data_IF_976766921813
#
_entry.id   IF_976766921813
#
_cell.length_a   1.000
_cell.length_b   1.000
_cell.length_c   1.000
_cell.angle_alpha   90.00
_cell.angle_beta   90.00
_cell.angle_gamma   90.00
#
_symmetry.space_group_name_H-M   'P 1'
#
loop_
_entity.id
_entity.type
_entity.pdbx_description
1 polymer ?
#
# COMPACT_ATOMS: atom_id res chain seq x y z
N UNK A 1 41.18 51.14 26.98
CA UNK A 1 40.36 50.52 27.63
C UNK A 1 39.35 50.38 26.84
N UNK A 2 39.01 49.50 26.19
CA UNK A 2 38.03 48.94 25.23
C UNK A 2 37.30 47.52 25.83
N UNK A 3 35.95 47.56 25.92
CA UNK A 3 34.87 46.76 26.48
C UNK A 3 34.41 46.29 25.32
N UNK A 4 33.87 45.03 25.00
CA UNK A 4 32.88 44.47 24.84
C UNK A 4 32.73 43.96 23.04
N UNK A 5 32.60 42.84 22.56
CA UNK A 5 32.16 42.18 21.80
C UNK A 5 32.49 40.73 21.56
N UNK A 6 31.30 40.53 22.70
CA UNK A 6 30.62 39.22 22.65
C UNK A 6 29.26 39.11 22.89
N UNK A 7 28.33 39.32 21.91
CA UNK A 7 26.48 39.18 22.02
C UNK A 7 26.31 39.32 20.58
N UNK A 8 27.04 38.43 19.64
CA UNK A 8 26.31 38.15 18.44
C UNK A 8 26.42 36.78 17.74
N UNK A 9 25.90 35.28 18.50
CA UNK A 9 26.72 34.37 18.68
C UNK A 9 25.11 33.61 19.32
N UNK A 10 24.10 33.67 20.02
CA UNK A 10 22.98 33.04 20.18
C UNK A 10 21.72 33.07 19.25
N UNK A 11 21.79 34.46 18.23
CA UNK A 11 20.57 34.78 17.86
C UNK A 11 20.14 33.60 16.24
N UNK A 12 21.02 32.95 16.14
CA UNK A 12 21.12 32.06 14.82
C UNK A 12 20.68 30.79 15.22
N UNK A 13 20.39 29.96 16.65
CA UNK A 13 20.30 28.90 17.10
C UNK A 13 18.78 28.57 17.43
N UNK A 14 17.84 29.43 17.18
CA UNK A 14 16.59 29.32 17.51
C UNK A 14 15.88 29.22 15.98
N UNK A 15 16.83 29.99 14.96
CA UNK A 15 15.67 30.31 13.45
C UNK A 15 15.66 28.72 13.36
N UNK A 16 15.98 27.32 13.47
CA UNK A 16 16.38 26.19 12.86
C UNK A 16 15.21 25.62 13.61
N UNK A 17 14.00 25.44 14.06
CA UNK A 17 12.87 24.77 14.79
C UNK A 17 11.32 25.26 14.03
N UNK A 18 11.78 26.09 12.85
CA UNK A 18 10.75 26.49 12.16
C UNK A 18 10.38 25.65 10.79
N UNK A 19 11.15 24.90 10.26
CA UNK A 19 11.02 23.82 9.32
C UNK A 19 10.05 23.17 9.73
N UNK A 20 8.66 23.46 8.49
CA UNK A 20 7.53 22.82 8.56
C UNK A 20 7.61 20.91 8.28
N UNK A 21 7.09 20.67 9.81
CA UNK A 21 7.02 19.38 9.14
C UNK A 21 6.37 18.87 8.19
N UNK A 22 7.08 18.61 7.25
CA UNK A 22 6.52 18.18 6.21
C UNK A 22 5.00 17.14 5.79
N UNK A 23 4.35 17.76 6.27
CA UNK A 23 2.61 17.63 6.04
C UNK A 23 2.39 15.93 5.87
N UNK A 24 2.51 14.92 6.88
CA UNK A 24 1.36 13.98 6.63
C UNK A 24 0.28 13.67 6.24
N UNK A 25 -0.62 14.98 6.27
CA UNK A 25 -2.10 15.33 5.93
C UNK A 25 -1.70 15.41 4.36
N UNK A 26 -1.05 15.83 3.92
CA UNK A 26 -0.90 15.54 2.34
C UNK A 26 -0.32 14.53 1.86
N UNK A 27 -0.04 13.07 2.64
CA UNK A 27 0.24 11.87 1.79
C UNK A 27 -1.00 11.24 1.80
N UNK A 28 -2.17 11.62 3.24
CA UNK A 28 -3.48 10.85 2.85
C UNK A 28 -4.15 10.58 1.62
N UNK A 29 -3.96 12.15 0.87
CA UNK A 29 -4.89 12.56 0.04
C UNK A 29 -4.08 11.93 -1.68
N UNK A 30 -3.10 11.12 -1.29
CA UNK A 30 -2.18 10.44 -2.89
C UNK A 30 -3.20 9.44 -3.79
N UNK A 31 -3.18 9.87 -4.36
CA UNK A 31 -3.65 8.73 -5.76
C UNK A 31 -2.69 7.67 -6.30
N UNK A 32 -2.87 6.45 -5.32
CA UNK A 32 -1.67 5.26 -5.78
C UNK A 32 -2.78 4.70 -7.59
N UNK A 33 -2.04 4.30 -8.38
CA UNK A 33 -2.17 3.69 -9.51
C UNK A 33 -1.22 2.13 -9.21
N UNK A 34 -2.57 1.35 -9.21
CA UNK A 34 -1.68 -0.14 -8.79
C UNK A 34 -2.15 -0.35 -10.00
N UNK A 35 -0.37 -1.70 -10.80
CA UNK A 35 -1.20 -1.92 -11.96
C UNK A 35 -0.78 -3.39 -11.78
N UNK A 36 -1.23 -4.68 -11.76
CA UNK A 36 -1.39 -5.99 -11.16
C UNK A 36 -1.57 -6.85 -12.24
N UNK A 37 -1.05 -8.17 -12.35
CA UNK A 37 -1.22 -9.19 -12.90
C UNK A 37 -2.53 -9.90 -12.85
N UNK A 38 -3.18 -10.26 -13.75
CA UNK A 38 -4.51 -10.70 -13.78
C UNK A 38 -4.55 -12.24 -13.35
N UNK A 39 -4.04 -12.05 -12.09
CA UNK A 39 -4.48 -13.03 -10.84
C UNK A 39 -4.99 -13.00 -9.87
N UNK A 40 -5.75 -14.11 -9.44
CA UNK A 40 -7.32 -13.42 -8.66
C UNK A 40 -7.05 -13.00 -7.25
N UNK A 41 -5.52 -13.82 -6.59
CA UNK A 41 -5.12 -13.07 -5.07
C UNK A 41 -4.52 -11.56 -5.73
N UNK A 42 -3.85 -11.49 -6.49
CA UNK A 42 -3.42 -10.04 -6.73
C UNK A 42 -4.45 -8.94 -7.07
N UNK A 43 -5.42 -9.19 -7.82
CA UNK A 43 -6.20 -8.32 -7.70
C UNK A 43 -7.49 -7.90 -6.18
N UNK A 44 -7.46 -9.11 -5.70
CA UNK A 44 -8.34 -9.44 -4.38
C UNK A 44 -7.56 -8.58 -3.40
N UNK A 45 -6.25 -8.60 -3.59
CA UNK A 45 -5.26 -7.78 -2.39
C UNK A 45 -5.52 -6.16 -3.11
N UNK A 46 -5.43 -5.79 -4.16
CA UNK A 46 -6.16 -4.69 -5.16
C UNK A 46 -7.11 -3.99 -4.68
N UNK A 47 -7.98 -4.80 -4.37
CA UNK A 47 -9.67 -4.74 -4.37
C UNK A 47 -9.61 -4.06 -2.23
N UNK A 48 -8.77 -5.11 -1.44
CA UNK A 48 -8.93 -4.97 -0.69
C UNK A 48 -7.67 -3.41 0.44
N UNK A 49 -6.49 -3.06 -0.68
CA UNK A 49 -6.44 -1.69 -0.56
C UNK A 49 -7.24 -0.85 -1.21
N UNK A 50 -7.70 -0.79 -2.09
CA UNK A 50 -8.61 0.62 -2.46
C UNK A 50 -10.04 0.48 -1.51
N UNK A 51 -10.21 -0.41 -0.55
CA UNK A 51 -11.45 0.16 0.17
C UNK A 51 -10.61 0.69 1.35
N UNK A 52 -9.30 0.78 1.45
CA UNK A 52 -8.45 1.59 2.75
C UNK A 52 -7.97 2.79 2.36
N UNK A 53 -7.25 3.00 0.94
CA UNK A 53 -6.68 4.22 0.61
C UNK A 53 -7.19 4.26 -1.17
N UNK A 54 -6.74 5.67 -1.29
CA UNK A 54 -7.18 5.94 -2.72
C UNK A 54 -6.54 5.25 -3.76
N UNK A 55 -6.86 3.77 -4.32
CA UNK A 55 -5.72 3.65 -4.90
C UNK A 55 -6.92 2.95 -6.27
N UNK A 56 -6.63 3.57 -7.60
CA UNK A 56 -6.79 2.93 -8.76
C UNK A 56 -6.21 2.05 -9.73
N UNK A 57 -6.91 0.73 -9.63
CA UNK A 57 -6.66 -0.88 -10.07
C UNK A 57 -6.77 -0.64 -11.22
N UNK A 58 -5.68 -1.00 -12.12
CA UNK A 58 -5.13 -1.78 -13.54
C UNK A 58 -5.03 -3.15 -13.05
N UNK A 59 -5.18 -4.16 -13.89
CA UNK A 59 -4.95 -5.27 -14.20
C UNK A 59 -4.54 -5.30 -15.78
N UNK A 60 -3.50 -5.91 -15.88
CA UNK A 60 -2.81 -6.73 -17.23
C UNK A 60 -2.61 -8.62 -17.44
N UNK A 61 -2.49 -8.36 -18.78
CA UNK A 61 -2.47 -9.90 -19.36
C UNK A 61 -1.05 -9.37 -19.98
N UNK A 62 0.19 -10.27 -20.30
CA UNK A 62 1.02 -9.98 -21.03
C UNK A 62 1.36 -11.58 -21.55
N UNK A 63 0.31 -12.54 -20.69
CA UNK A 63 0.97 -14.11 -21.67
C UNK A 63 0.66 -14.82 -22.95
N UNK A 64 -0.58 -13.80 -23.53
CA UNK A 64 -1.30 -13.70 -24.83
C UNK A 64 -1.72 -12.93 -25.94
N UNK A 65 -1.10 -12.12 -25.73
CA UNK A 65 -1.16 -10.66 -26.83
C UNK A 65 -0.37 -10.63 -27.35
N UNK A 66 -0.17 -10.61 -28.69
CA UNK A 66 0.83 -10.76 -29.56
C UNK A 66 1.47 -8.97 -30.09
N UNK A 67 0.59 -8.37 -29.33
CA UNK A 67 0.56 -6.66 -29.95
C UNK A 67 1.00 -6.10 -28.27
N UNK A 68 1.12 -6.88 -27.09
CA UNK A 68 1.91 -6.03 -25.92
C UNK A 68 0.77 -6.33 -24.91
N UNK A 69 0.95 -6.02 -23.52
CA UNK A 69 -0.06 -6.38 -22.50
C UNK A 69 -1.18 -5.51 -22.75
N UNK A 70 -2.60 -6.28 -22.45
CA UNK A 70 -3.81 -5.75 -22.64
C UNK A 70 -4.14 -5.63 -21.48
N UNK A 71 -4.21 -4.25 -20.94
CA UNK A 71 -5.17 -3.28 -19.59
C UNK A 71 -6.32 -3.63 -19.57
N UNK A 72 -6.41 -3.36 -18.21
CA UNK A 72 -8.31 -3.35 -17.55
C UNK A 72 -8.44 -2.70 -16.75
N UNK A 73 -8.90 -1.81 -16.53
CA UNK A 73 -9.14 -0.16 -15.53
C UNK A 73 -10.61 -0.85 -14.67
N UNK A 74 -10.06 -0.51 -13.65
CA UNK A 74 -11.12 -0.41 -12.34
C UNK A 74 -11.69 0.44 -12.23
N UNK A 75 -13.12 0.93 -12.70
CA UNK A 75 -13.92 2.13 -12.89
C UNK A 75 -14.52 2.65 -11.56
N UNK A 76 -14.86 1.64 -10.61
CA UNK A 76 -15.55 1.31 -9.47
C UNK A 76 -16.80 0.43 -9.83
N UNK A 77 -17.44 -0.05 -10.75
CA UNK A 77 -18.46 -1.15 -10.99
C UNK A 77 -18.27 -2.46 -12.00
N UNK A 78 -17.21 -1.83 -13.38
CA UNK A 78 -16.59 -2.65 -13.84
C UNK A 78 -15.28 -2.44 -14.53
N UNK A 79 -14.68 -3.86 -15.29
CA UNK A 79 -13.59 -3.37 -15.88
C UNK A 79 -13.85 -2.92 -17.33
N UNK A 80 -12.97 -1.87 -17.79
CA UNK A 80 -13.47 -0.96 -18.88
C UNK A 80 -11.60 -1.43 -19.36
N UNK A 81 -11.72 -1.93 -20.92
CA UNK A 81 -10.49 -1.89 -21.16
C UNK A 81 -9.70 -0.56 -21.80
N UNK A 82 -8.85 -0.87 -21.64
CA UNK A 82 -7.60 0.69 -21.53
C UNK A 82 -6.06 0.17 -22.46
N UNK A 83 -6.53 1.08 -23.91
CA UNK A 83 -4.89 0.26 -24.65
C UNK A 83 -3.50 0.79 -24.47
N UNK A 84 -2.62 0.23 -24.48
CA UNK A 84 -0.94 0.32 -24.49
C UNK A 84 -0.68 1.90 -24.34
N UNK A 85 -1.19 2.36 -25.43
CA UNK A 85 -1.15 3.64 -25.91
C UNK A 85 -1.24 4.75 -24.60
N UNK A 86 -3.25 4.62 -24.81
CA UNK A 86 -3.66 5.34 -23.36
C UNK A 86 -3.30 4.96 -21.99
N UNK A 87 -2.76 4.08 -21.79
CA UNK A 87 -2.13 3.36 -20.51
C UNK A 87 -1.22 4.35 -20.44
N UNK A 88 -0.08 4.19 -21.24
CA UNK A 88 1.56 4.86 -21.60
C UNK A 88 1.16 6.65 -21.02
N UNK A 89 0.16 7.18 -22.13
CA UNK A 89 0.24 8.60 -22.20
C UNK A 89 -1.10 9.04 -20.84
N UNK A 90 -1.78 8.15 -20.55
CA UNK A 90 -2.66 8.28 -19.01
C UNK A 90 -3.71 9.31 -19.78
N UNK A 91 -4.18 8.80 -20.82
CA UNK A 91 -5.22 9.27 -21.44
C UNK A 91 -6.86 8.97 -21.12
N UNK A 92 -6.73 7.89 -20.53
CA UNK A 92 -7.98 7.08 -19.89
C UNK A 92 -8.39 7.82 -18.69
N UNK A 93 -7.64 8.35 -17.72
CA UNK A 93 -8.13 8.96 -16.86
C UNK A 93 -8.38 10.53 -16.85
N UNK A 94 -8.77 11.42 -15.67
CA UNK A 94 -9.40 12.98 -15.77
C UNK A 94 -7.89 13.20 -14.67
N UNK A 95 -7.36 12.69 -13.81
CA UNK A 95 -6.66 13.24 -12.75
C UNK A 95 -5.65 11.75 -13.05
N UNK A 96 -4.05 12.72 -13.10
CA UNK A 96 -2.57 11.88 -12.87
C UNK A 96 -2.61 11.40 -11.46
N UNK A 97 -2.02 10.28 -11.25
CA UNK A 97 -1.95 9.71 -9.94
C UNK A 97 -0.60 9.86 -9.46
N UNK A 98 -0.44 10.41 -8.03
CA UNK A 98 0.81 11.11 -7.42
C UNK A 98 2.38 9.62 -7.59
N UNK A 99 1.70 8.48 -7.91
CA UNK A 99 2.27 6.91 -7.74
C UNK A 99 1.87 6.25 -8.30
N UNK A 100 2.27 5.44 -8.79
CA UNK A 100 1.97 3.80 -9.20
C UNK A 100 2.89 3.14 -8.79
N UNK A 101 2.36 1.83 -8.74
CA UNK A 101 3.11 0.67 -8.51
C UNK A 101 2.70 -0.64 -8.99
N UNK A 102 3.96 -0.93 -9.91
CA UNK A 102 3.72 -1.70 -11.04
C UNK A 102 4.02 -3.16 -10.44
N UNK A 103 3.21 -3.91 -10.33
CA UNK A 103 3.82 -5.91 -10.17
C UNK A 103 4.11 -6.42 -10.75
N UNK A 104 4.97 -6.91 -10.90
CA UNK A 104 5.31 -7.81 -12.03
C UNK A 104 5.41 -9.24 -11.58
N UNK A 105 5.36 -10.29 -12.91
CA UNK A 105 4.86 -11.66 -12.85
C UNK A 105 5.59 -12.76 -12.27
N UNK A 106 5.75 -13.85 -12.18
CA UNK A 106 6.62 -14.86 -12.06
C UNK A 106 7.61 -14.78 -11.47
N UNK A 107 8.02 -13.41 -10.48
CA UNK A 107 9.41 -13.46 -10.15
C UNK A 107 9.73 -12.71 -10.83
N UNK A 108 9.70 -12.28 -11.42
CA UNK A 108 10.39 -11.11 -13.10
C UNK A 108 10.22 -10.02 -13.21
N UNK A 109 10.65 -8.68 -12.93
CA UNK A 109 10.49 -7.40 -13.04
C UNK A 109 9.32 -7.12 -13.73
N UNK A 110 8.85 -5.90 -13.68
CA UNK A 110 8.16 -5.61 -14.55
C UNK A 110 8.70 -5.41 -16.16
N UNK A 111 7.52 -5.19 -17.05
CA UNK A 111 8.56 -5.44 -18.32
C UNK A 111 8.18 -3.91 -18.49
N UNK A 112 8.87 -3.22 -19.20
CA UNK A 112 9.41 -1.61 -19.49
C UNK A 112 7.58 -1.18 -20.05
N UNK A 113 7.34 -1.77 -20.64
CA UNK A 113 5.48 -1.51 -21.28
C UNK A 113 4.43 -1.11 -20.22
N UNK A 114 4.70 -2.00 -19.48
CA UNK A 114 3.87 -1.90 -17.74
C UNK A 114 4.26 -0.81 -17.05
N UNK A 115 5.44 0.04 -17.29
CA UNK A 115 5.91 1.25 -16.87
C UNK A 115 5.43 2.53 -17.80
N UNK A 116 4.58 3.60 -16.35
CA UNK A 116 3.80 5.02 -17.07
C UNK A 116 5.26 5.67 -17.43
N UNK A 117 4.46 6.47 -18.80
CA UNK A 117 5.57 7.59 -18.90
C UNK A 117 5.34 8.92 -17.83
N UNK A 118 7.38 9.14 -17.77
CA UNK A 118 7.47 10.19 -16.60
C UNK A 118 6.35 11.20 -16.41
N UNK A 119 5.87 11.51 -17.67
CA UNK A 119 4.94 12.86 -17.80
C UNK A 119 3.72 12.36 -17.25
N UNK A 120 3.51 11.49 -17.22
CA UNK A 120 1.83 10.43 -16.76
C UNK A 120 2.10 10.62 -15.01
N UNK A 121 3.19 9.85 -14.22
CA UNK A 121 3.36 9.54 -13.41
C UNK A 121 4.60 9.52 -12.40
N UNK A 122 4.83 10.42 -11.99
CA UNK A 122 6.28 11.07 -11.88
C UNK A 122 6.81 10.08 -10.70
N UNK A 123 6.33 9.29 -10.09
CA UNK A 123 6.40 7.93 -9.16
C UNK A 123 6.10 6.86 -9.38
N UNK A 124 7.03 5.93 -9.65
CA UNK A 124 6.77 4.57 -9.81
C UNK A 124 7.80 3.53 -9.01
N UNK A 125 7.06 2.84 -7.88
CA UNK A 125 7.79 1.56 -7.73
C UNK A 125 6.98 0.36 -7.98
N UNK A 126 8.00 -0.37 -8.38
CA UNK A 126 8.30 -1.58 -9.19
C UNK A 126 8.47 -2.95 -7.90
N UNK A 127 7.72 -3.59 -8.27
CA UNK A 127 7.92 -4.84 -7.30
C UNK A 127 7.86 -6.40 -8.40
N UNK A 128 8.77 -6.95 -8.21
CA UNK A 128 8.86 -8.70 -9.27
C UNK A 128 7.48 -9.68 -8.46
N UNK A 129 7.14 -9.72 -8.20
CA UNK A 129 6.20 -10.48 -7.17
C UNK A 129 4.90 -10.19 -6.61
N UNK A 130 4.12 -11.11 -7.28
CA UNK A 130 2.39 -11.17 -7.44
C UNK A 130 2.30 -12.27 -6.31
N UNK A 131 3.14 -12.96 -5.46
CA UNK A 131 3.03 -13.52 -4.43
C UNK A 131 2.56 -12.75 -3.19
N UNK A 132 1.20 -13.32 -2.66
CA UNK A 132 0.68 -12.50 -1.56
C UNK A 132 1.64 -12.00 -0.48
N UNK A 133 2.22 -12.96 0.23
CA UNK A 133 3.30 -12.32 0.85
C UNK A 133 4.29 -11.12 0.89
N UNK A 134 5.04 -11.39 -0.29
CA UNK A 134 5.77 -10.32 -1.23
C UNK A 134 5.09 -8.95 -0.75
N UNK A 135 3.97 -9.46 -1.97
CA UNK A 135 2.95 -8.07 -1.98
C UNK A 135 2.66 -7.52 -1.13
N UNK A 136 1.95 -8.22 -0.36
CA UNK A 136 1.65 -7.34 1.25
C UNK A 136 2.75 -6.60 1.85
N UNK A 137 3.93 -7.63 2.10
CA UNK A 137 5.20 -6.90 2.94
C UNK A 137 5.58 -5.28 1.72
N UNK A 138 5.29 -5.46 0.70
CA UNK A 138 5.63 -4.34 -0.42
C UNK A 138 4.90 -3.24 -0.38
N UNK A 139 3.72 -3.35 0.02
CA UNK A 139 2.73 -2.72 -0.27
C UNK A 139 2.40 -1.85 0.67
N UNK A 140 2.21 -2.98 2.36
CA UNK A 140 2.17 -2.42 3.77
C UNK A 140 3.48 -1.19 4.15
N UNK A 141 4.63 -1.40 3.12
CA UNK A 141 5.49 -0.07 3.50
C UNK A 141 5.07 1.12 2.87
N UNK A 142 4.98 0.05 1.19
CA UNK A 142 4.51 1.79 0.36
C UNK A 142 3.26 2.45 0.92
N UNK A 143 2.15 1.75 1.46
CA UNK A 143 1.23 2.44 2.16
C UNK A 143 1.55 2.64 4.23
N UNK A 144 2.70 2.96 4.50
CA UNK A 144 2.68 2.89 5.99
C UNK A 144 2.03 2.16 6.91
N UNK A 145 1.48 0.61 6.18
CA UNK A 145 0.49 0.31 7.73
C UNK A 145 1.01 0.59 8.62
N UNK A 146 0.36 0.39 9.54
CA UNK A 146 -0.45 0.65 10.85
C UNK A 146 -0.14 -0.57 11.28
N UNK A 147 0.16 -1.20 12.74
CA UNK A 147 -0.06 -2.13 13.24
C UNK A 147 -1.20 -3.18 13.38
N UNK A 148 -2.78 -2.31 13.84
CA UNK A 148 -3.90 -3.58 13.46
C UNK A 148 -4.05 -3.15 11.74
N UNK A 149 -3.39 -2.79 11.02
CA UNK A 149 -3.75 -3.09 9.35
C UNK A 149 -2.78 -4.20 8.91
N UNK A 150 -1.39 -4.36 9.53
CA UNK A 150 -0.76 -5.37 9.33
C UNK A 150 -1.31 -6.53 9.53
N UNK A 151 -1.54 -6.44 10.45
CA UNK A 151 -2.80 -7.48 11.68
C UNK A 151 -3.89 -8.08 10.95
N UNK A 152 -4.84 -7.22 9.88
CA UNK A 152 -5.94 -7.27 9.57
C UNK A 152 -5.52 -8.12 8.06
N UNK A 153 -4.66 -7.90 7.09
CA UNK A 153 -4.24 -8.35 6.24
C UNK A 153 -3.34 -9.78 6.44
N UNK A 154 -2.74 -9.55 7.62
CA UNK A 154 -2.16 -11.13 8.05
C UNK A 154 -3.74 -12.24 8.00
N UNK A 155 -4.43 -11.82 9.27
CA UNK A 155 -5.92 -12.67 9.33
C UNK A 155 -6.27 -12.38 8.10
N UNK A 156 -6.45 -12.17 7.23
CA UNK A 156 -7.59 -12.11 5.99
C UNK A 156 -6.64 -13.06 4.88
N UNK A 157 -5.28 -13.16 4.90
CA UNK A 157 -4.86 -14.22 4.03
C UNK A 157 -4.60 -15.70 4.72
N UNK A 158 -4.19 -15.51 5.84
CA UNK A 158 -4.18 -16.75 7.01
C UNK A 158 -2.71 -16.58 7.28
N UNK A 159 -1.98 -15.31 7.45
CA UNK A 159 -0.19 -15.30 7.83
C UNK A 159 -0.27 -15.09 8.93
N UNK A 160 0.54 -15.14 9.32
CA UNK A 160 1.34 -14.68 10.32
C UNK A 160 1.93 -13.00 10.23
N UNK A 161 1.90 -12.17 11.03
CA UNK A 161 2.27 -11.40 11.20
C UNK A 161 3.81 -10.73 10.65
N UNK A 162 4.56 -11.69 11.23
CA UNK A 162 6.01 -12.28 11.06
C UNK A 162 6.24 -12.46 9.46
N UNK A 163 5.26 -12.71 8.86
CA UNK A 163 5.45 -13.56 7.75
C UNK A 163 5.45 -12.44 6.25
N UNK A 164 4.18 -11.41 6.68
CA UNK A 164 4.39 -10.22 6.09
C UNK A 164 4.99 -9.63 6.32
N UNK A 165 5.66 -9.25 7.57
CA UNK A 165 6.42 -8.00 8.31
C UNK A 165 7.60 -8.31 8.91
N UNK A 166 8.92 -9.05 8.45
CA UNK A 166 9.85 -9.62 9.22
C UNK A 166 10.59 -8.57 9.66
N UNK A 167 10.91 -7.47 9.30
CA UNK A 167 11.48 -6.33 9.58
C UNK A 167 10.97 -5.91 10.97
N UNK A 168 9.95 -4.97 10.60
CA UNK A 168 9.14 -3.96 11.62
C UNK A 168 8.89 -4.34 12.87
N UNK A 169 8.31 -5.88 13.46
CA UNK A 169 8.67 -6.24 14.28
C UNK A 169 10.28 -5.92 15.25
N UNK A 170 11.32 -6.13 14.89
CA UNK A 170 12.55 -5.94 16.02
C UNK A 170 12.57 -4.87 15.71
N UNK A 171 11.78 -3.89 15.82
CA UNK A 171 12.38 -2.24 16.54
C UNK A 171 11.13 -1.98 16.87
N UNK A 172 10.30 -1.97 17.15
CA UNK A 172 9.30 -1.38 18.03
C UNK A 172 9.26 -2.49 19.83
N UNK A 173 10.07 -1.75 20.87
CA UNK A 173 10.35 -2.65 22.02
C UNK A 173 9.29 -3.34 23.12
N UNK A 174 7.52 -2.49 22.67
CA UNK A 174 6.54 -3.20 23.12
C UNK A 174 5.74 -4.43 22.28
N UNK A 175 6.23 -4.89 21.20
CA UNK A 175 5.76 -6.12 20.82
C UNK A 175 6.64 -7.05 21.20
N UNK A 176 7.97 -6.88 21.52
CA UNK A 176 8.62 -8.27 22.40
C UNK A 176 8.34 -8.58 23.68
N UNK A 177 7.89 -9.62 24.14
CA UNK A 177 8.07 -10.02 26.14
C UNK A 177 8.78 -9.03 26.57
N UNK A 178 8.32 -8.57 27.80
CA UNK A 178 9.22 -7.53 28.66
C UNK A 178 10.51 -8.38 29.34
N UNK A 179 11.12 -9.67 29.29
CA UNK A 179 11.69 -10.72 29.27
C UNK A 179 13.18 -10.22 28.45
N UNK A 180 12.42 -10.35 27.20
CA UNK A 180 13.44 -10.16 25.58
C UNK A 180 13.59 -8.80 25.69
N UNK A 181 13.27 -7.77 25.94
CA UNK A 181 13.52 -5.90 26.13
C UNK A 181 14.69 -6.04 27.25
N UNK A 182 14.25 -6.49 28.46
CA UNK A 182 15.26 -6.03 29.22
C UNK A 182 16.74 -6.89 29.13
N UNK A 183 16.35 -8.37 28.07
CA UNK A 183 17.75 -8.38 27.54
C UNK A 183 18.14 -8.08 27.08
N UNK A 184 17.92 -7.45 26.12
CA UNK A 184 18.24 -6.35 25.12
C UNK A 184 19.01 -4.64 25.42
N UNK A 185 18.31 -4.70 26.26
CA UNK A 185 18.67 -3.04 27.69
C UNK A 185 20.00 -3.40 27.87
N UNK A 186 20.07 -4.82 28.64
CA UNK A 186 21.62 -5.49 29.32
C UNK A 186 22.54 -5.39 28.46
N UNK A 187 22.33 -6.17 27.38
CA UNK A 187 23.53 -6.18 26.28
C UNK A 187 23.80 -5.17 25.59
N UNK A 188 23.49 -3.62 25.25
CA UNK A 188 22.85 -2.68 24.85
C UNK A 188 23.33 -1.77 26.00
N UNK A 189 24.08 -2.10 26.52
CA UNK A 189 24.23 -1.42 27.76
C UNK A 189 25.85 -1.02 27.36
N UNK A 190 26.43 0.23 27.02
CA UNK A 190 28.23 -0.23 26.46
C UNK A 190 28.90 0.05 27.98
N UNK A 191 29.70 -1.05 28.21
CA UNK A 191 30.69 -1.73 29.25
C UNK A 191 30.56 -0.12 29.69
N UNK A 192 30.55 0.38 31.16
CA UNK A 192 30.46 1.54 31.86
C UNK A 192 32.45 1.56 31.77
N UNK A 193 33.00 2.89 30.81
CA UNK A 193 34.10 3.04 31.24
C UNK A 193 34.64 2.99 32.28
N UNK A 194 35.12 2.08 32.96
CA UNK A 194 36.07 1.98 34.61
C UNK A 194 37.13 2.73 34.19
N UNK A 195 36.66 4.05 34.86
CA UNK A 195 37.95 5.07 35.17
C UNK A 195 37.14 6.37 34.88
N UNK A 196 36.29 7.56 35.81
CA UNK A 196 36.97 8.07 36.88
C UNK A 196 36.39 8.51 38.08
N UNK A 197 36.87 8.54 39.43
CA UNK A 197 36.35 8.70 40.22
C UNK A 197 36.62 10.32 39.87
N UNK A 198 35.03 11.30 40.55
CA UNK A 198 35.07 12.90 40.60
C UNK A 198 33.62 13.24 40.09
N UNK A 199 33.43 13.51 41.37
CA UNK A 199 32.38 14.58 41.57
C UNK A 199 31.41 15.55 40.60
N UNK A 200 30.12 15.16 40.33
CA UNK A 200 29.09 16.31 41.03
C UNK A 200 27.46 16.13 41.24
N UNK A 201 27.58 16.35 41.96
CA UNK A 201 25.83 16.39 42.15
C UNK A 201 25.17 17.52 41.76
N UNK A 202 24.61 16.83 40.20
CA UNK A 202 23.37 17.41 39.56
C UNK A 202 22.09 17.22 40.38
N UNK A 203 22.18 18.70 40.72
CA UNK A 203 20.19 19.23 41.59
C UNK A 203 19.15 18.54 40.41
N UNK A 204 18.21 17.70 41.03
CA UNK A 204 16.82 17.25 40.85
C UNK A 204 16.11 18.52 40.44
N UNK A 205 15.78 18.99 39.16
CA UNK A 205 14.82 19.86 38.48
C UNK A 205 13.68 19.65 38.83
N UNK A 206 12.71 20.43 40.16
CA UNK A 206 11.98 20.22 40.49
C UNK A 206 10.58 20.44 39.37
N UNK A 207 10.35 19.42 39.23
CA UNK A 207 8.78 19.91 38.09
C UNK A 207 7.89 20.25 38.38
N UNK A 208 7.47 21.11 37.78
CA UNK A 208 6.43 22.16 38.38
C UNK A 208 5.45 21.44 37.76
N UNK A 209 4.28 21.41 38.83
CA UNK A 209 3.04 21.00 38.48
C UNK A 209 2.13 21.55 37.57
N UNK A 210 1.85 20.47 36.23
CA UNK A 210 0.92 20.91 35.16
C UNK A 210 -0.34 21.52 35.16
N UNK A 211 -0.54 22.28 34.98
CA UNK A 211 -2.05 23.13 35.54
C UNK A 211 -3.24 22.03 34.68
N UNK A 212 -3.80 22.08 35.93
CA UNK A 212 -5.07 21.43 35.06
C UNK A 212 -6.13 21.36 33.92
N UNK A 213 -6.23 21.08 32.85
CA UNK A 213 -6.74 21.55 31.93
C UNK A 213 -7.96 21.26 32.30
N UNK A 214 -8.85 22.11 31.91
CA UNK A 214 -9.95 23.06 32.31
C UNK A 214 -10.96 22.18 31.61
N UNK A 215 -12.37 21.66 31.89
CA UNK A 215 -13.51 20.87 31.83
C UNK A 215 -13.83 21.36 30.20
N UNK A 216 -13.97 20.08 29.41
CA UNK A 216 -14.35 20.43 27.92
C UNK A 216 -15.65 19.92 28.15
N UNK A 217 -16.49 21.20 27.97
CA UNK A 217 -17.81 21.15 27.87
C UNK A 217 -18.37 19.96 27.12
N UNK A 218 -19.66 19.37 27.84
CA UNK A 218 -20.24 18.34 27.12
C UNK A 218 -20.97 18.59 25.75
N UNK A 219 -20.63 18.04 24.83
CA UNK A 219 -21.03 18.01 23.67
C UNK A 219 -22.59 17.39 23.44
N UNK A 220 -23.72 18.61 22.92
CA UNK A 220 -25.19 18.28 23.20
C UNK A 220 -25.14 16.98 22.40
N UNK A 221 -26.17 15.86 22.68
CA UNK A 221 -26.55 15.14 21.98
C UNK A 221 -27.43 15.06 20.52
N UNK A 222 -26.17 14.88 19.53
CA UNK A 222 -27.33 14.85 18.15
C UNK A 222 -28.87 14.28 18.12
N UNK A 223 -29.71 14.95 17.71
CA UNK A 223 -30.92 13.81 17.54
C UNK A 223 -30.93 13.44 16.81
N UNK A 224 -31.52 12.15 17.30
CA UNK A 224 -31.74 10.91 16.11
C UNK A 224 -32.57 11.20 15.05
N UNK A 225 -31.89 11.63 14.05
CA UNK A 225 -32.37 11.36 12.52
C UNK A 225 -33.72 9.91 12.13
N UNK A 226 -34.71 10.75 11.91
CA UNK A 226 -36.21 9.80 11.76
C UNK A 226 -35.73 9.35 10.24
N UNK A 227 -35.66 7.72 9.91
CA UNK A 227 -36.05 7.50 9.14
C UNK A 227 -36.66 7.73 8.14
N UNK A 228 -36.45 8.35 7.28
CA UNK A 228 -37.23 8.63 6.32
C UNK A 228 -37.97 7.39 5.19
N UNK A 229 -38.86 7.43 5.60
CA UNK A 229 -39.89 5.85 4.94
C UNK A 229 -39.88 5.90 3.60
N UNK A 230 -39.07 5.77 2.67
CA UNK A 230 -38.50 5.64 1.34
C UNK A 230 -39.77 4.75 0.89
N UNK A 231 -40.85 5.20 0.44
CA UNK A 231 -42.04 4.21 -0.65
C UNK A 231 -41.67 3.94 -1.88
N UNK A 232 -40.89 2.90 -1.78
CA UNK A 232 -40.30 3.14 -3.60
C UNK A 232 -41.62 1.33 -3.83
N UNK A 233 -42.06 1.69 -4.76
CA UNK A 233 -43.04 1.11 -5.80
C UNK A 233 -42.52 0.04 -6.00
N UNK A 234 -43.78 -0.96 -6.00
CA UNK A 234 -43.91 -2.03 -7.04
C UNK A 234 -43.19 -1.82 -8.31
N UNK A 235 -41.86 -1.74 -8.56
CA UNK A 235 -41.04 -1.95 -10.32
C UNK A 235 -41.03 -3.62 -10.38
N UNK A 236 -42.31 -4.38 -11.35
CA UNK A 236 -42.23 -5.12 -11.84
C UNK A 236 -40.96 -5.66 -12.69
N UNK A 237 -40.15 -6.98 -11.79
CA UNK A 237 -38.43 -7.52 -12.76
C UNK A 237 -38.68 -8.30 -14.13
N UNK A 238 -38.92 -7.52 -14.99
CA UNK A 238 -38.90 -8.56 -16.28
C UNK A 238 -37.82 -9.46 -16.11
N UNK A 239 -38.27 -10.61 -15.91
CA UNK A 239 -37.48 -11.50 -15.98
C UNK A 239 -37.04 -12.20 -17.35
N UNK A 240 -35.60 -11.95 -17.48
CA UNK A 240 -34.51 -12.01 -18.27
C UNK A 240 -34.29 -13.43 -18.91
N UNK A 241 -35.42 -14.20 -18.99
CA UNK A 241 -34.84 -15.64 -19.75
C UNK A 241 -34.13 -15.53 -20.60
N UNK A 242 -32.50 -16.23 -20.05
CA UNK A 242 -31.46 -16.17 -20.88
C UNK A 242 -31.65 -17.46 -21.60
N UNK A 243 -32.51 -17.70 -22.99
CA UNK A 243 -32.21 -18.60 -23.62
C UNK A 243 -30.89 -19.46 -24.03
N UNK A 244 -30.99 -20.38 -23.45
CA UNK A 244 -29.80 -21.18 -23.58
C UNK A 244 -29.53 -21.93 -25.00
N UNK A 245 -28.11 -21.65 -25.39
CA UNK A 245 -27.83 -21.92 -26.75
C UNK A 245 -28.56 -23.22 -27.43
N UNK A 246 -29.47 -23.19 -28.32
CA UNK A 246 -29.67 -24.35 -28.98
C UNK A 246 -28.18 -25.28 -29.42
N UNK A 247 -28.26 -26.68 -29.02
CA UNK A 247 -27.30 -27.42 -29.38
C UNK A 247 -27.42 -27.84 -30.74
N UNK A 248 -26.53 -27.19 -31.92
CA UNK A 248 -27.15 -27.41 -33.48
C UNK A 248 -26.42 -28.74 -33.73
N UNK A 249 -27.10 -29.71 -33.92
CA UNK A 249 -26.93 -31.27 -34.34
C UNK A 249 -25.88 -31.55 -35.18
N UNK A 250 -26.19 -30.20 -36.26
CA UNK A 250 -25.97 -30.27 -38.00
C UNK A 250 -24.73 -29.20 -38.19
N UNK A 251 -23.88 -29.33 -37.03
CA UNK A 251 -22.58 -28.49 -37.20
C UNK A 251 -21.34 -29.46 -36.37
N UNK A 252 -20.76 -30.10 -37.42
CA UNK A 252 -19.50 -30.91 -36.41
C UNK A 252 -18.52 -30.47 -36.45
N UNK A 253 -17.72 -29.88 -35.69
CA UNK A 253 -16.89 -29.66 -35.05
C UNK A 253 -15.74 -30.19 -35.64
N UNK A 254 -15.39 -29.21 -36.69
CA UNK A 254 -14.30 -29.70 -37.56
C UNK A 254 -12.86 -29.73 -36.40
N UNK A 255 -12.58 -31.03 -35.98
CA UNK A 255 -11.48 -30.98 -34.72
C UNK A 255 -10.20 -30.92 -36.23
N UNK A 256 -9.48 -30.23 -36.24
CA UNK A 256 -8.31 -30.02 -37.02
C UNK A 256 -7.12 -31.28 -36.32
N UNK A 257 -6.68 -31.67 -37.39
CA UNK A 257 -5.65 -33.34 -37.09
C UNK A 257 -4.26 -32.64 -36.18
N UNK A 258 -4.44 -33.30 -35.03
CA UNK A 258 -3.34 -33.10 -34.12
C UNK A 258 -1.77 -33.69 -34.90
N UNK A 259 -1.17 -32.25 -35.33
CA UNK A 259 -0.12 -32.89 -35.79
C UNK A 259 0.82 -34.16 -34.79
N UNK A 260 1.41 -35.40 -35.42
CA UNK A 260 1.92 -35.56 -35.57
C UNK A 260 3.78 -35.27 -33.67
N UNK A 261 3.92 -35.46 -32.58
CA UNK A 261 4.97 -35.47 -32.12
C UNK A 261 6.29 -35.52 -32.86
N UNK A 262 7.14 -34.45 -33.06
CA UNK A 262 8.13 -35.19 -34.11
C UNK A 262 9.41 -35.73 -32.20
N UNK A 263 9.68 -37.30 -32.72
CA UNK A 263 10.66 -37.87 -31.80
C UNK A 263 11.79 -37.13 -32.00
N UNK A 264 12.50 -36.44 -31.22
CA UNK A 264 14.06 -35.93 -31.54
C UNK A 264 15.06 -37.01 -30.68
N UNK A 265 15.23 -37.81 -31.69
CA UNK A 265 16.68 -38.67 -31.23
C UNK A 265 17.61 -38.08 -31.27
N UNK A 266 18.09 -38.26 -29.74
CA UNK A 266 19.74 -37.66 -29.90
C UNK A 266 20.85 -38.87 -30.54
N UNK A 267 21.52 -38.31 -31.06
CA UNK A 267 22.62 -38.97 -31.62
C UNK A 267 23.70 -39.11 -30.77
N UNK A 268 24.43 -39.40 -30.57
CA UNK A 268 25.95 -40.21 -29.98
C UNK A 268 27.27 -39.16 -30.26
#
# INVERSE_FOLDING_TARGET
>A
MARWTKTLSFALLVLGMLMPRGSEAAEKNRITMMVLPRRETAVQIGFDLARKYPVMLLTYQSEEAPDGPVFHAWDGSTWVFVSGEDYRSGSFVSHAPDRAIVVGQNGEKPASDLIPQPGFCAHVLLTDSAEPRKLLNFTGRAFNFSYPRWEWFARRYGFTIEDINPKRLRDRWYYHPLEENLKRRRAARPAAPKDKKGSAREESGELEPVAPVAPVEPVEPLEPIEPESDGGSDEEFEEWIIESPVNDPDNPIQSDPVAPAEVIRDAE
#
